data_IF_898329575733
#
_entry.id   IF_898329575733
#
_cell.length_a   1.000
_cell.length_b   1.000
_cell.length_c   1.000
_cell.angle_alpha   90.00
_cell.angle_beta   90.00
_cell.angle_gamma   90.00
#
_symmetry.space_group_name_H-M   'P 1'
#
loop_
_entity.id
_entity.type
_entity.pdbx_description
1 polymer ?
#
# COMPACT_ATOMS: atom_id res chain seq x y z
N UNK A 1 12.00 -20.11 -7.28
CA UNK A 1 11.10 -20.43 -8.33
C UNK A 1 9.69 -19.83 -7.31
N UNK A 2 10.00 -20.33 -6.12
CA UNK A 2 8.74 -20.00 -5.77
C UNK A 2 8.01 -18.89 -4.84
N UNK A 3 9.29 -18.24 -4.92
CA UNK A 3 9.43 -16.50 -3.92
C UNK A 3 8.67 -15.59 -4.94
N UNK A 4 8.64 -15.72 -5.87
CA UNK A 4 7.98 -14.88 -6.71
C UNK A 4 6.35 -14.69 -7.37
N UNK A 5 6.00 -15.88 -7.26
CA UNK A 5 4.49 -16.09 -7.44
C UNK A 5 3.73 -15.63 -5.48
N UNK A 6 4.43 -16.39 -4.85
CA UNK A 6 4.07 -15.14 -3.47
C UNK A 6 3.67 -14.10 -3.65
N UNK A 7 4.89 -13.25 -4.05
CA UNK A 7 4.60 -11.82 -3.72
C UNK A 7 3.72 -11.15 -5.11
N UNK A 8 3.89 -12.00 -6.14
CA UNK A 8 2.54 -10.99 -7.45
C UNK A 8 1.16 -11.50 -6.53
N UNK A 9 0.97 -12.64 -6.16
CA UNK A 9 -0.14 -12.89 -5.80
C UNK A 9 -0.85 -11.89 -4.36
N UNK A 10 -0.22 -12.21 -3.59
CA UNK A 10 -0.04 -11.15 -2.38
C UNK A 10 -0.07 -9.35 -3.05
N UNK A 11 0.38 -8.68 -3.81
CA UNK A 11 0.22 -8.03 -4.33
C UNK A 11 -1.33 -8.16 -5.19
N UNK A 12 -1.71 -8.54 -5.48
CA UNK A 12 -3.05 -8.68 -6.51
C UNK A 12 -3.94 -8.98 -5.92
N UNK A 13 -3.86 -9.79 -4.24
CA UNK A 13 -4.66 -9.63 -3.43
C UNK A 13 -5.33 -8.60 -2.35
N UNK A 14 -4.06 -7.74 -2.64
CA UNK A 14 -3.96 -6.28 -1.90
C UNK A 14 -4.75 -5.49 -2.52
N UNK A 15 -4.16 -5.02 -3.85
CA UNK A 15 -4.89 -4.50 -4.96
C UNK A 15 -6.33 -4.57 -5.06
N UNK A 16 -7.09 -5.74 -5.09
CA UNK A 16 -8.06 -6.41 -5.44
C UNK A 16 -8.84 -5.73 -3.58
N UNK A 17 -8.47 -5.70 -2.74
CA UNK A 17 -8.88 -4.94 -1.25
C UNK A 17 -9.05 -3.45 -1.66
N UNK A 18 -7.84 -2.71 -1.67
CA UNK A 18 -7.77 -1.38 -2.06
C UNK A 18 -9.27 -1.58 -3.00
N UNK A 19 -9.19 -1.65 -4.43
CA UNK A 19 -10.11 -1.90 -5.33
C UNK A 19 -11.77 -1.70 -4.83
N UNK A 20 -11.63 -2.55 -4.26
CA UNK A 20 -13.39 -2.89 -3.49
C UNK A 20 -13.62 -2.25 -2.39
N UNK A 21 -12.50 -1.28 -1.67
CA UNK A 21 -12.46 -0.19 -1.03
C UNK A 21 -13.26 0.89 -1.65
N UNK A 22 -12.41 1.37 -2.96
CA UNK A 22 -12.85 2.27 -3.42
C UNK A 22 -14.11 2.14 -4.38
N UNK A 23 -14.25 1.10 -4.51
CA UNK A 23 -16.08 0.39 -5.40
C UNK A 23 -17.04 0.88 -4.42
N UNK A 24 -16.51 0.43 -2.85
CA UNK A 24 -17.84 0.57 -1.63
C UNK A 24 -17.99 2.16 -1.55
N UNK A 25 -16.79 3.11 -1.48
CA UNK A 25 -16.57 4.19 -1.36
C UNK A 25 -17.60 5.15 -2.15
N UNK A 26 -17.08 4.86 -3.82
CA UNK A 26 -17.92 5.43 -4.80
C UNK A 26 -18.75 5.03 -5.51
N UNK A 27 -19.49 3.75 -4.30
CA UNK A 27 -20.66 3.72 -4.92
C UNK A 27 -21.63 4.01 -3.81
N UNK A 28 -21.31 4.17 -2.58
CA UNK A 28 -22.01 4.93 -1.53
C UNK A 28 -22.40 6.56 -2.17
N UNK A 29 -21.37 7.24 -2.79
CA UNK A 29 -21.45 8.50 -3.25
C UNK A 29 -22.25 8.48 -4.74
N UNK A 30 -22.17 7.52 -5.31
CA UNK A 30 -22.60 7.62 -6.17
C UNK A 30 -24.36 7.27 -6.04
N UNK A 31 -24.61 6.54 -5.48
CA UNK A 31 -26.24 6.46 -4.91
C UNK A 31 -26.99 7.63 -4.22
N UNK A 32 -25.82 8.40 -3.30
CA UNK A 32 -26.58 9.71 -2.73
C UNK A 32 -26.50 10.65 -3.96
N UNK A 33 -25.55 10.12 -4.65
CA UNK A 33 -25.82 12.01 -6.23
C UNK A 33 -26.97 11.14 -6.92
N UNK A 34 -27.42 10.03 -6.95
CA UNK A 34 -28.61 9.50 -7.77
C UNK A 34 -29.53 10.03 -6.88
N UNK A 35 -29.50 9.97 -5.84
CA UNK A 35 -30.73 9.88 -4.98
C UNK A 35 -31.26 11.64 -4.64
N UNK A 36 -30.43 12.17 -4.55
CA UNK A 36 -30.58 13.59 -4.45
C UNK A 36 -30.90 14.04 -5.57
N UNK A 37 -30.02 13.76 -6.85
CA UNK A 37 -30.74 14.36 -8.69
C UNK A 37 -31.99 14.11 -8.69
N UNK A 38 -32.57 12.86 -8.30
CA UNK A 38 -34.01 12.31 -8.23
C UNK A 38 -35.30 12.93 -7.76
N UNK A 39 -34.39 13.24 -6.47
CA UNK A 39 -35.37 14.21 -5.18
C UNK A 39 -35.71 15.61 -6.01
N UNK A 40 -34.68 16.03 -6.42
CA UNK A 40 -34.72 17.48 -7.05
C UNK A 40 -34.87 17.65 -8.45
N UNK A 41 -36.11 18.80 -8.71
CA UNK A 41 -37.07 19.11 -10.05
C UNK A 41 -36.15 19.47 -11.13
N UNK A 42 -36.01 18.56 -11.40
CA UNK A 42 -35.51 18.82 -13.37
C UNK A 42 -35.22 19.89 -14.03
N UNK A 43 -36.29 21.02 -13.51
CA UNK A 43 -35.88 22.68 -13.94
C UNK A 43 -34.54 23.06 -13.18
N UNK A 44 -33.83 22.71 -12.11
CA UNK A 44 -32.84 23.30 -11.52
C UNK A 44 -31.88 23.28 -12.77
N UNK A 45 -31.13 24.80 -12.27
CA UNK A 45 -29.95 24.87 -13.66
C UNK A 45 -29.10 23.96 -13.35
N UNK A 46 -29.11 23.80 -12.15
CA UNK A 46 -27.34 22.57 -12.17
C UNK A 46 -27.66 21.20 -12.16
N UNK A 47 -28.76 20.58 -13.02
CA UNK A 47 -29.01 19.30 -13.24
C UNK A 47 -28.50 18.69 -14.17
N UNK A 48 -27.47 19.57 -15.08
CA UNK A 48 -26.88 18.87 -16.26
C UNK A 48 -25.26 18.68 -15.60
N UNK A 49 -24.97 19.48 -15.10
CA UNK A 49 -23.78 19.04 -14.21
C UNK A 49 -23.52 18.13 -12.84
N UNK A 50 -24.78 18.10 -12.39
CA UNK A 50 -24.75 16.71 -11.45
C UNK A 50 -24.94 15.52 -12.30
N UNK A 51 -25.68 15.77 -13.52
CA UNK A 51 -26.03 14.18 -13.98
C UNK A 51 -24.30 14.14 -14.82
N UNK A 52 -23.45 15.15 -15.44
CA UNK A 52 -22.55 14.48 -15.69
C UNK A 52 -21.44 13.85 -14.34
N UNK A 53 -21.54 14.43 -13.25
CA UNK A 53 -20.38 13.72 -12.09
C UNK A 53 -21.14 12.67 -11.83
N UNK A 54 -22.49 12.21 -11.90
CA UNK A 54 -23.36 11.11 -11.50
C UNK A 54 -22.84 9.93 -12.59
N UNK A 55 -22.71 10.52 -13.73
CA UNK A 55 -22.02 9.71 -14.87
C UNK A 55 -20.61 8.87 -14.80
N UNK A 56 -19.65 10.38 -14.51
CA UNK A 56 -18.28 10.34 -14.25
C UNK A 56 -18.23 9.17 -12.72
N UNK A 57 -18.86 9.12 -11.88
CA UNK A 57 -18.69 9.03 -10.78
C UNK A 57 -19.08 7.09 -11.29
N UNK A 58 -20.24 6.55 -12.03
CA UNK A 58 -20.34 5.84 -11.89
C UNK A 58 -19.15 4.86 -13.05
N UNK A 59 -18.89 5.48 -13.95
CA UNK A 59 -17.79 4.69 -14.76
C UNK A 59 -16.61 4.67 -14.08
N UNK A 60 -16.17 5.54 -12.55
CA UNK A 60 -14.97 5.11 -11.72
C UNK A 60 -15.70 4.22 -10.80
N UNK A 61 -16.83 4.03 -10.58
CA UNK A 61 -16.96 2.79 -9.59
C UNK A 61 -16.43 1.38 -10.40
N UNK A 62 -17.13 1.78 -12.12
CA UNK A 62 -17.52 0.62 -12.67
C UNK A 62 -15.59 -0.14 -13.05
N UNK A 63 -14.87 1.40 -12.70
CA UNK A 63 -13.65 1.17 -13.23
C UNK A 63 -12.37 -0.24 -12.03
N UNK A 64 -12.85 0.75 -10.65
CA UNK A 64 -12.23 0.17 -9.58
C UNK A 64 -13.23 -1.42 -9.34
N UNK A 65 -14.41 -1.38 -10.03
CA UNK A 65 -14.88 -3.20 -9.68
C UNK A 65 -14.04 -4.27 -10.34
N UNK A 66 -14.17 -3.53 -12.07
CA UNK A 66 -13.50 -4.51 -12.93
C UNK A 66 -12.05 -4.78 -12.43
N UNK A 67 -11.23 -3.38 -12.17
CA UNK A 67 -9.68 -3.60 -11.77
C UNK A 67 -9.64 -4.73 -10.48
N UNK A 68 -10.93 -4.96 -9.47
CA UNK A 68 -10.76 -5.59 -8.38
C UNK A 68 -10.90 -6.84 -8.81
N UNK A 69 -11.67 -7.08 -9.84
CA UNK A 69 -11.78 -8.85 -10.04
C UNK A 69 -10.67 -8.88 -10.73
N UNK A 70 -9.95 -8.23 -11.59
CA UNK A 70 -9.20 -8.66 -12.82
C UNK A 70 -7.89 -8.43 -12.60
N UNK A 71 -6.98 -9.28 -11.69
CA UNK A 71 -6.01 -8.75 -11.65
C UNK A 71 -4.51 -8.02 -12.64
N UNK A 72 -4.78 -8.11 -14.28
CA UNK A 72 -4.08 -7.91 -14.86
C UNK A 72 -4.47 -6.35 -15.07
N UNK A 73 -5.45 -5.80 -14.66
CA UNK A 73 -6.39 -4.16 -14.89
C UNK A 73 -5.68 -3.40 -13.05
N UNK A 74 -4.86 -4.01 -12.50
CA UNK A 74 -4.88 -3.43 -11.37
C UNK A 74 -4.07 -2.11 -11.87
N UNK A 75 -3.10 -1.59 -12.54
CA UNK A 75 -2.83 -0.59 -13.25
C UNK A 75 -3.66 0.73 -13.69
N UNK A 76 -5.11 0.23 -13.33
CA UNK A 76 -6.16 1.38 -13.91
C UNK A 76 -6.87 1.88 -12.74
N UNK A 77 -6.31 1.41 -11.50
CA UNK A 77 -6.93 2.59 -10.19
C UNK A 77 -6.10 3.49 -9.99
N UNK A 78 -5.13 3.54 -9.70
CA UNK A 78 -4.06 5.00 -9.83
C UNK A 78 -4.56 5.90 -11.08
N UNK A 79 -4.39 5.12 -12.22
CA UNK A 79 -4.58 6.08 -13.39
C UNK A 79 -6.22 6.68 -13.22
N UNK A 80 -7.38 5.79 -12.81
CA UNK A 80 -8.73 6.39 -12.18
C UNK A 80 -8.68 7.23 -11.55
N UNK A 81 -7.82 7.58 -10.41
CA UNK A 81 -7.71 8.56 -9.16
C UNK A 81 -6.61 9.45 -9.98
N UNK A 82 -6.09 9.62 -10.37
CA UNK A 82 -5.08 10.41 -10.99
C UNK A 82 -6.23 11.04 -11.89
N UNK A 83 -7.04 10.98 -13.18
CA UNK A 83 -7.73 11.04 -13.59
C UNK A 83 -9.09 12.22 -13.10
N UNK A 84 -9.73 11.39 -11.88
CA UNK A 84 -10.73 12.05 -10.46
C UNK A 84 -10.01 13.37 -10.16
N UNK A 85 -8.53 13.53 -10.14
CA UNK A 85 -7.93 14.46 -9.26
C UNK A 85 -8.36 16.02 -10.05
N UNK A 86 -8.31 16.34 -11.04
CA UNK A 86 -8.91 17.59 -11.85
C UNK A 86 -10.17 17.75 -11.58
N UNK A 87 -10.87 16.64 -11.65
CA UNK A 87 -12.54 16.86 -11.79
C UNK A 87 -12.83 17.47 -9.85
N UNK A 88 -12.11 16.64 -9.13
CA UNK A 88 -12.69 16.87 -7.62
C UNK A 88 -12.02 18.25 -7.07
N UNK A 89 -11.20 18.54 -8.25
CA UNK A 89 -10.63 20.34 -8.13
C UNK A 89 -12.16 21.41 -8.64
N UNK A 90 -12.85 21.11 -9.46
CA UNK A 90 -13.38 21.82 -9.66
C UNK A 90 -14.70 22.35 -9.26
N UNK A 91 -15.39 21.96 -7.95
CA UNK A 91 -15.95 22.25 -7.05
C UNK A 91 -15.13 22.28 -5.74
N UNK A 92 -15.29 23.75 -5.07
CA UNK A 92 -14.39 24.15 -4.29
C UNK A 92 -14.43 23.51 -2.76
N UNK A 93 -16.04 23.14 -2.84
CA UNK A 93 -16.17 22.00 -1.45
C UNK A 93 -15.57 20.91 -1.18
N UNK A 94 -15.29 20.20 -2.67
CA UNK A 94 -14.37 19.11 -1.94
C UNK A 94 -13.04 18.84 -2.56
N UNK A 95 -12.81 20.15 -2.84
CA UNK A 95 -11.49 20.43 -3.33
C UNK A 95 -10.32 19.17 -2.56
N UNK A 96 -10.77 19.32 -1.07
CA UNK A 96 -9.32 18.39 -0.89
C UNK A 96 -9.53 17.17 -1.08
N UNK A 97 -10.45 16.42 -1.85
CA UNK A 97 -10.78 14.98 -1.94
C UNK A 97 -9.62 14.88 -3.30
N UNK A 98 -9.67 15.67 -4.12
CA UNK A 98 -8.44 15.99 -5.19
C UNK A 98 -7.04 15.60 -4.37
N UNK A 99 -6.20 16.35 -3.73
CA UNK A 99 -5.34 15.86 -3.04
C UNK A 99 -5.50 14.32 -2.37
N UNK A 100 -6.80 14.00 -1.88
CA UNK A 100 -6.60 12.49 -1.63
C UNK A 100 -6.18 11.66 -2.53
N UNK A 101 -6.50 11.87 -3.57
CA UNK A 101 -7.12 10.97 -4.92
C UNK A 101 -5.79 11.39 -5.25
N UNK A 102 -5.06 12.20 -5.57
CA UNK A 102 -3.65 12.22 -5.78
C UNK A 102 -2.76 11.29 -4.63
N UNK A 103 -3.12 11.67 -3.82
CA UNK A 103 -2.11 10.77 -2.78
C UNK A 103 -1.81 9.42 -2.80
N UNK A 104 -3.32 8.81 -2.66
CA UNK A 104 -3.86 7.54 -3.29
C UNK A 104 -3.27 6.79 -4.59
N UNK A 105 -3.51 7.74 -5.84
CA UNK A 105 -2.91 7.38 -6.51
C UNK A 105 -1.25 7.22 -6.87
N UNK A 106 -0.31 7.60 -5.81
CA UNK A 106 0.90 7.62 -6.01
C UNK A 106 1.05 6.44 -5.07
N UNK A 107 0.63 5.84 -3.67
CA UNK A 107 0.59 5.01 -3.49
C UNK A 107 0.88 3.79 -4.08
N UNK A 108 -0.52 4.23 -4.99
CA UNK A 108 -0.99 2.56 -6.33
C UNK A 108 0.32 2.43 -6.83
N UNK A 109 0.54 3.41 -7.35
CA UNK A 109 1.92 3.46 -8.61
C UNK A 109 3.35 2.96 -7.44
N UNK A 110 3.29 3.40 -6.67
CA UNK A 110 4.71 3.27 -5.98
C UNK A 110 4.36 1.51 -5.67
N UNK A 111 3.00 0.99 -5.02
CA UNK A 111 2.75 -0.90 -4.93
C UNK A 111 2.75 -1.28 -6.58
N UNK A 112 2.77 -0.61 -7.61
CA UNK A 112 2.92 -1.88 -8.91
C UNK A 112 4.48 -0.77 -9.81
N UNK A 113 5.34 -0.61 -8.73
CA UNK A 113 6.74 -0.59 -9.36
C UNK A 113 6.99 0.55 -9.87
N UNK A 114 5.82 1.18 -10.13
CA UNK A 114 6.14 2.10 -11.16
C UNK A 114 7.50 3.01 -11.27
N UNK A 115 7.75 3.66 -9.90
CA UNK A 115 8.50 4.03 -9.49
C UNK A 115 10.22 3.33 -9.63
N UNK A 116 10.39 2.46 -10.00
CA UNK A 116 11.43 1.51 -9.56
C UNK A 116 12.37 1.86 -10.68
N UNK A 117 12.31 2.33 -11.67
CA UNK A 117 13.33 2.85 -12.36
C UNK A 117 13.14 4.31 -12.52
N UNK A 118 14.24 5.08 -12.59
CA UNK A 118 14.09 6.56 -12.57
C UNK A 118 12.97 7.36 -11.42
N UNK A 119 13.06 6.72 -10.29
CA UNK A 119 12.29 7.78 -9.30
C UNK A 119 12.19 8.65 -8.98
N UNK A 120 13.05 9.64 -9.22
CA UNK A 120 12.96 10.88 -9.08
C UNK A 120 12.18 11.78 -10.05
N UNK A 121 12.66 11.05 -11.00
CA UNK A 121 12.24 11.97 -12.51
C UNK A 121 10.32 11.67 -12.56
N UNK A 122 9.91 10.54 -12.61
CA UNK A 122 8.62 9.88 -12.29
C UNK A 122 7.92 10.75 -11.32
N UNK A 123 8.09 10.87 -10.24
CA UNK A 123 7.82 11.68 -8.90
C UNK A 123 7.75 13.29 -9.35
N UNK A 124 8.48 13.88 -10.06
CA UNK A 124 9.02 15.49 -10.37
C UNK A 124 7.46 14.99 -11.61
N UNK A 125 7.31 14.44 -12.72
CA UNK A 125 6.19 14.59 -13.33
C UNK A 125 4.90 14.80 -12.85
N UNK A 126 4.51 13.27 -11.75
CA UNK A 126 3.33 13.91 -11.24
C UNK A 126 2.73 14.88 -10.23
N UNK A 127 4.09 15.32 -10.02
CA UNK A 127 3.90 16.60 -8.97
C UNK A 127 3.61 17.80 -9.83
N UNK A 128 4.36 17.91 -10.42
CA UNK A 128 3.98 18.94 -11.61
C UNK A 128 2.85 19.14 -12.33
N UNK A 129 2.26 17.42 -12.78
CA UNK A 129 0.53 17.59 -13.02
C UNK A 129 -0.22 17.42 -12.29
N UNK A 130 0.16 17.39 -11.04
CA UNK A 130 -1.11 17.68 -10.03
C UNK A 130 -0.75 19.49 -9.73
N UNK A 131 0.31 20.05 -9.81
CA UNK A 131 0.33 21.74 -9.70
C UNK A 131 -0.17 22.01 -11.14
N UNK A 132 0.31 21.46 -12.20
CA UNK A 132 -1.04 22.06 -13.62
C UNK A 132 -2.19 22.14 -13.46
N UNK A 133 -2.67 20.93 -13.11
CA UNK A 133 -4.01 20.67 -12.79
C UNK A 133 -5.02 21.82 -11.90
N UNK A 134 -4.18 22.65 -10.79
CA UNK A 134 -4.45 23.45 -9.86
C UNK A 134 -4.31 24.59 -10.33
N UNK A 135 -3.34 24.88 -11.27
CA UNK A 135 -2.98 26.29 -11.58
C UNK A 135 -4.41 26.26 -12.98
N UNK A 136 -4.50 25.40 -14.01
CA UNK A 136 -5.53 25.41 -14.80
C UNK A 136 -6.83 25.82 -14.28
N UNK A 137 -6.69 24.85 -13.22
CA UNK A 137 -8.59 24.82 -12.69
C UNK A 137 -9.00 25.96 -11.50
N UNK A 138 -7.71 26.83 -11.17
CA UNK A 138 -7.42 27.87 -10.47
C UNK A 138 -8.15 29.24 -11.63
N UNK A 139 -7.65 28.72 -12.82
CA UNK A 139 -7.14 30.15 -14.04
C UNK A 139 -9.05 30.13 -14.25
N UNK A 140 -9.44 28.68 -15.17
CA UNK A 140 -10.56 28.62 -16.04
C UNK A 140 -11.74 28.95 -14.65
N UNK A 141 -11.59 29.14 -13.45
CA UNK A 141 -12.84 29.36 -12.68
C UNK A 141 -12.72 30.53 -11.92
N UNK A 142 -11.86 31.61 -12.87
CA UNK A 142 -11.53 33.01 -12.67
C UNK A 142 -11.21 33.17 -11.15
N UNK A 143 -10.02 32.41 -10.21
CA UNK A 143 -9.46 33.10 -9.24
C UNK A 143 -8.62 33.64 -9.43
N UNK A 144 -8.68 34.85 -7.90
CA UNK A 144 -7.45 35.25 -7.92
C UNK A 144 -6.23 34.98 -7.77
N UNK A 145 -5.11 35.22 -8.48
CA UNK A 145 -3.75 34.70 -8.65
C UNK A 145 -3.14 34.40 -7.17
N UNK A 146 -3.43 35.53 -6.25
CA UNK A 146 -2.86 35.17 -5.09
C UNK A 146 -3.51 33.74 -4.26
N UNK A 147 -4.94 33.67 -4.56
CA UNK A 147 -5.33 32.16 -3.80
C UNK A 147 -5.04 30.96 -4.59
N UNK A 148 -4.72 31.29 -5.90
CA UNK A 148 -4.07 30.06 -6.60
C UNK A 148 -2.44 29.90 -6.78
N UNK A 149 -1.75 30.81 -6.26
CA UNK A 149 -0.36 30.34 -5.25
C UNK A 149 -0.21 29.99 -3.84
N UNK A 150 -1.27 30.87 -2.77
CA UNK A 150 -1.52 30.07 -1.24
C UNK A 150 -1.60 28.88 -1.57
N UNK A 151 -2.40 28.02 -2.36
CA UNK A 151 -3.23 26.66 -2.77
C UNK A 151 -1.79 25.92 -3.17
N UNK A 152 -1.02 26.57 -3.89
CA UNK A 152 0.03 25.89 -4.64
C UNK A 152 1.35 25.55 -2.91
N UNK A 153 1.40 26.23 -2.63
CA UNK A 153 2.22 26.72 -1.43
C UNK A 153 1.92 25.88 -0.55
N UNK A 154 0.57 25.71 0.24
CA UNK A 154 0.09 25.11 1.15
C UNK A 154 0.15 23.35 0.51
N UNK A 155 -0.25 23.29 -0.58
CA UNK A 155 -0.06 21.83 -1.20
C UNK A 155 1.64 21.35 -1.21
N UNK A 156 2.32 22.34 -1.74
CA UNK A 156 3.87 21.73 -1.77
C UNK A 156 4.16 21.70 0.05
N UNK A 157 4.00 22.37 0.58
CA UNK A 157 4.07 22.21 2.04
C UNK A 157 4.22 20.85 2.67
N UNK A 158 2.65 20.92 2.50
CA UNK A 158 1.65 19.14 3.04
C UNK A 158 2.38 18.04 2.35
N UNK A 159 2.78 18.09 1.15
CA UNK A 159 3.35 17.50 0.32
C UNK A 159 4.94 17.22 1.21
N UNK A 160 5.38 17.91 1.11
CA UNK A 160 7.10 17.97 2.44
C UNK A 160 6.96 17.45 3.39
N UNK A 161 5.68 17.61 3.83
CA UNK A 161 5.46 17.01 5.41
C UNK A 161 5.28 15.62 5.26
N UNK A 162 4.11 15.28 4.53
CA UNK A 162 4.23 14.09 3.76
C UNK A 162 5.72 13.09 3.90
N UNK A 163 6.18 13.58 3.17
CA UNK A 163 7.98 12.82 2.42
C UNK A 163 8.59 13.03 3.36
N UNK A 164 8.51 13.76 4.65
CA UNK A 164 8.96 14.02 5.98
C UNK A 164 8.39 13.12 7.38
N UNK A 165 7.57 12.66 7.17
CA UNK A 165 6.69 12.34 7.67
C UNK A 165 6.59 10.33 7.60
N UNK A 166 6.57 10.51 6.02
CA UNK A 166 6.72 8.72 6.11
C UNK A 166 7.91 8.19 5.07
N UNK A 167 8.22 9.37 4.41
CA UNK A 167 9.70 8.79 4.08
C UNK A 167 10.34 7.53 3.93
N UNK A 168 10.53 7.60 5.50
CA UNK A 168 11.33 6.91 5.66
C UNK A 168 10.51 5.34 6.27
N UNK A 169 9.86 5.13 6.63
CA UNK A 169 9.01 4.49 6.74
C UNK A 169 7.71 3.64 5.77
N UNK A 170 7.66 4.40 4.08
CA UNK A 170 7.22 3.44 3.24
C UNK A 170 8.38 2.40 2.86
N UNK A 171 9.66 2.38 2.97
CA UNK A 171 10.55 1.62 2.00
C UNK A 171 10.57 0.76 3.61
N UNK A 172 10.37 0.64 4.25
CA UNK A 172 9.84 -0.30 5.34
C UNK A 172 8.88 -1.60 5.30
N UNK A 173 7.73 -0.49 4.96
CA UNK A 173 6.41 -1.29 4.99
C UNK A 173 6.22 -2.39 3.46
N UNK A 174 6.79 -1.41 2.38
CA UNK A 174 6.93 -2.26 1.76
C UNK A 174 8.10 -3.42 0.87
N UNK A 175 9.31 -3.12 2.05
CA UNK A 175 9.93 -4.69 1.90
C UNK A 175 9.90 -5.80 2.01
N UNK A 176 9.69 -6.19 0.61
CA UNK A 176 9.28 -7.63 -0.02
C UNK A 176 9.24 -8.73 1.10
N UNK A 177 7.89 -9.07 1.86
CA UNK A 177 7.67 -10.21 2.36
C UNK A 177 9.11 -10.94 2.71
N UNK A 178 9.29 -10.99 4.18
CA UNK A 178 10.67 -12.21 4.58
C UNK A 178 10.65 -13.53 4.09
N UNK A 179 11.86 -13.68 3.12
CA UNK A 179 11.76 -14.83 2.09
C UNK A 179 11.53 -16.07 3.36
N UNK A 180 10.93 -17.22 2.22
CA UNK A 180 10.35 -17.94 3.02
C UNK A 180 11.64 -18.85 3.52
N UNK A 181 12.21 -19.22 4.75
CA UNK A 181 13.57 -20.45 4.76
C UNK A 181 12.59 -21.62 5.01
N UNK A 182 12.72 -22.38 3.97
CA UNK A 182 12.31 -23.87 4.94
C UNK A 182 13.10 -24.46 5.19
N UNK A 183 12.94 -25.13 6.65
CA UNK A 183 13.79 -25.71 7.52
C UNK A 183 13.90 -27.18 7.59
N UNK A 184 13.12 -27.81 6.19
CA UNK A 184 13.74 -29.10 5.50
C UNK A 184 14.95 -28.69 4.78
N UNK A 185 15.26 -27.59 3.79
CA UNK A 185 16.37 -27.39 3.04
C UNK A 185 17.58 -27.02 3.72
N UNK A 186 17.71 -26.93 5.23
CA UNK A 186 18.62 -27.00 6.30
C UNK A 186 19.00 -28.21 7.14
N UNK A 187 18.17 -29.03 6.39
CA UNK A 187 18.09 -30.58 7.02
C UNK A 187 18.15 -30.67 8.66
N UNK A 188 17.27 -29.76 9.08
CA UNK A 188 16.79 -29.54 10.06
C UNK A 188 15.99 -31.37 11.10
N UNK A 189 16.45 -31.54 12.09
CA UNK A 189 16.24 -32.61 12.40
C UNK A 189 14.58 -32.39 13.43
N UNK A 190 13.69 -32.79 13.30
CA UNK A 190 12.71 -32.60 14.22
C UNK A 190 12.88 -31.94 15.29
N UNK A 191 13.66 -32.83 16.19
CA UNK A 191 14.25 -32.01 18.01
C UNK A 191 14.55 -30.66 17.38
N UNK A 192 15.36 -30.36 16.39
CA UNK A 192 16.62 -29.23 16.20
C UNK A 192 15.42 -28.17 16.18
N UNK A 193 14.44 -28.69 15.02
CA UNK A 193 13.45 -27.30 14.93
C UNK A 193 12.25 -26.65 16.18
N UNK A 194 12.06 -28.20 17.08
CA UNK A 194 11.46 -27.38 18.12
C UNK A 194 12.05 -26.80 19.12
N UNK A 195 13.46 -26.93 19.53
CA UNK A 195 14.39 -26.39 20.40
C UNK A 195 14.61 -24.63 19.65
N UNK A 196 14.59 -25.03 18.25
CA UNK A 196 14.91 -23.45 17.14
C UNK A 196 13.66 -22.69 17.92
N UNK A 197 12.40 -23.00 17.66
CA UNK A 197 10.95 -22.31 18.05
C UNK A 197 11.59 -22.18 18.93
N UNK A 198 11.56 -22.79 19.99
CA UNK A 198 11.96 -22.78 21.48
C UNK A 198 11.97 -21.43 21.66
N UNK A 199 13.84 -21.52 21.39
CA UNK A 199 15.01 -20.53 21.24
C UNK A 199 13.95 -18.99 20.99
N UNK A 200 13.40 -19.11 19.80
CA UNK A 200 12.95 -18.17 19.10
C UNK A 200 11.94 -17.56 20.04
N UNK A 201 11.01 -18.30 20.63
CA UNK A 201 9.85 -18.04 21.20
C UNK A 201 10.21 -17.17 22.82
N UNK A 202 11.87 -17.40 22.62
CA UNK A 202 12.39 -16.23 24.08
C UNK A 202 12.56 -17.21 25.32
N UNK A 203 12.36 -18.78 25.29
CA UNK A 203 12.87 -19.41 26.29
C UNK A 203 14.18 -19.64 26.71
N UNK A 204 14.33 -20.09 27.57
CA UNK A 204 15.52 -20.16 27.97
C UNK A 204 15.80 -21.76 27.94
N UNK A 205 17.71 -21.72 27.97
CA UNK A 205 17.85 -23.18 27.21
C UNK A 205 17.68 -23.91 28.95
N UNK A 206 17.33 -23.93 29.67
CA UNK A 206 17.35 -24.33 31.31
C UNK A 206 15.38 -24.60 31.13
N UNK A 207 14.37 -23.47 30.54
CA UNK A 207 13.40 -23.86 30.53
C UNK A 207 13.17 -24.97 29.07
N UNK A 208 13.66 -25.04 28.33
CA UNK A 208 13.35 -25.98 26.63
C UNK A 208 14.23 -27.29 27.67
N UNK A 209 15.01 -27.47 28.34
CA UNK A 209 15.57 -28.40 28.87
C UNK A 209 14.25 -29.35 29.46
N UNK A 210 13.77 -28.78 30.53
CA UNK A 210 12.76 -29.35 31.61
C UNK A 210 11.47 -29.87 30.47
N UNK A 211 10.81 -28.89 29.71
CA UNK A 211 9.64 -28.91 28.83
C UNK A 211 10.20 -30.31 28.35
N UNK A 212 11.50 -30.59 27.57
CA UNK A 212 11.56 -31.26 26.79
C UNK A 212 12.03 -32.52 27.67
N UNK A 213 12.19 -32.79 28.67
CA UNK A 213 13.26 -33.67 29.57
C UNK A 213 13.72 -33.78 29.83
N UNK A 214 15.03 -33.61 28.72
CA UNK A 214 16.40 -33.91 28.73
C UNK A 214 17.46 -32.89 29.40
N UNK A 215 18.56 -33.03 29.52
CA UNK A 215 19.51 -32.36 30.30
C UNK A 215 20.07 -31.05 29.31
N UNK A 216 19.99 -29.67 29.92
CA UNK A 216 20.82 -28.87 29.55
C UNK A 216 21.83 -28.66 28.23
N UNK A 217 22.45 -30.06 28.98
CA UNK A 217 23.91 -30.06 27.90
C UNK A 217 22.77 -30.50 26.47
N UNK A 218 22.44 -31.28 26.68
CA UNK A 218 21.83 -31.92 24.95
C UNK A 218 21.26 -30.76 24.42
N UNK A 219 20.37 -30.05 24.85
CA UNK A 219 19.60 -28.94 24.19
C UNK A 219 20.69 -27.69 23.75
N UNK A 220 21.85 -27.65 24.34
CA UNK A 220 23.10 -26.84 23.97
C UNK A 220 24.25 -27.67 22.65
N UNK A 221 24.12 -28.58 23.03
CA UNK A 221 24.74 -29.21 21.36
C UNK A 221 24.09 -29.45 20.45
N UNK A 222 22.53 -29.43 20.67
CA UNK A 222 21.86 -29.70 19.37
C UNK A 222 21.27 -28.40 18.76
N UNK A 223 21.46 -26.78 19.80
CA UNK A 223 21.47 -25.41 18.97
C UNK A 223 22.86 -25.46 18.44
N UNK A 224 23.73 -25.90 19.50
CA UNK A 224 25.03 -25.41 18.52
C UNK A 224 24.91 -25.96 17.06
N UNK A 225 24.55 -27.77 16.90
CA UNK A 225 24.77 -28.17 15.28
C UNK A 225 23.39 -26.80 14.56
N UNK A 226 22.75 -26.36 15.12
CA UNK A 226 21.23 -25.58 14.41
C UNK A 226 22.16 -24.21 14.12
N UNK A 227 22.82 -23.76 15.05
CA UNK A 227 23.84 -22.69 14.23
C UNK A 227 25.11 -22.75 13.45
N UNK A 228 25.34 -24.12 13.15
CA UNK A 228 26.54 -24.65 12.06
C UNK A 228 25.57 -24.21 10.74
N UNK A 229 24.37 -25.32 11.18
CA UNK A 229 23.27 -25.36 10.05
C UNK A 229 22.73 -23.92 9.36
N UNK A 230 22.34 -22.55 10.16
CA UNK A 230 22.49 -21.59 10.00
C UNK A 230 23.57 -20.48 9.62
N UNK A 231 24.64 -20.77 9.90
CA UNK A 231 26.21 -20.09 9.62
C UNK A 231 25.78 -18.90 10.14
N UNK A 232 25.73 -19.27 11.49
CA UNK A 232 25.81 -17.84 12.65
C UNK A 232 26.50 -19.14 13.96
N UNK A 233 27.46 -17.95 14.34
CA UNK A 233 28.14 -18.12 15.87
C UNK A 233 27.40 -18.30 17.09
N UNK A 234 26.20 -17.73 17.33
CA UNK A 234 25.48 -17.42 18.43
C UNK A 234 24.14 -17.10 18.62
N UNK A 235 23.51 -17.34 19.72
CA UNK A 235 22.16 -16.88 19.54
C UNK A 235 21.32 -15.71 19.16
N UNK A 236 22.51 -14.35 19.79
CA UNK A 236 22.28 -13.28 18.54
C UNK A 236 22.16 -13.15 17.26
N UNK A 237 23.26 -13.73 16.62
CA UNK A 237 23.26 -14.25 14.98
C UNK A 237 22.14 -15.56 14.69
N UNK A 238 21.58 -15.92 15.00
CA UNK A 238 20.67 -16.79 14.85
C UNK A 238 19.30 -15.83 14.72
N UNK A 239 18.90 -15.68 15.68
CA UNK A 239 17.37 -14.59 15.92
C UNK A 239 17.71 -13.29 15.11
N UNK A 240 19.25 -12.65 14.70
CA UNK A 240 18.93 -11.57 13.45
C UNK A 240 19.12 -12.66 12.18
N UNK A 241 19.64 -14.28 12.02
CA UNK A 241 19.13 -14.65 10.64
C UNK A 241 17.59 -14.75 10.39
N UNK A 242 17.18 -15.49 11.29
CA UNK A 242 15.73 -16.01 11.72
C UNK A 242 14.60 -14.95 11.35
N UNK A 243 15.18 -13.51 12.15
CA UNK A 243 14.16 -12.42 11.47
C UNK A 243 13.93 -12.14 10.44
N UNK A 244 14.95 -12.70 9.68
CA UNK A 244 15.05 -12.02 8.00
C UNK A 244 13.84 -12.58 7.56
N UNK A 245 14.15 -14.20 7.60
CA UNK A 245 12.80 -15.08 6.78
C UNK A 245 11.81 -15.23 7.66
N UNK A 246 10.49 -16.23 6.83
CA UNK A 246 9.73 -16.71 7.55
C UNK A 246 9.94 -18.24 7.75
N UNK A 247 9.89 -18.29 8.93
CA UNK A 247 10.39 -19.81 9.22
C UNK A 247 9.13 -20.95 8.39
N UNK A 248 9.22 -21.81 7.42
CA UNK A 248 8.06 -22.76 7.49
C UNK A 248 9.04 -24.26 7.66
N UNK A 249 7.85 -24.69 8.36
CA UNK A 249 8.34 -26.69 8.29
C UNK A 249 8.65 -27.31 7.52
#
# INVERSE_FOLDING_TARGET
MVGHEDAEYRAATLFRKTGLVFTCFFAVIFVLSLSISLLRDNRSPDFPFMFINSVILFFATAAFLFSSLYPRLNGVQPIVLLVLTPLAMTDPSISFLSLGFFICAEILLHRLGYFETQRKFKIIINVSYYYLCQILIGVTSGLHYALIIVSLLFSTIFLIFLILAFGNTWVIYLKDPKPRLSLSTLNLTKMEVVYLRSLLDGKTIKSIAIESGVKESTVRNTLSRVYKKFDVIDKAGLIAKCGQFKLTA
#
